data_IF_596209917280
#
_entry.id   IF_596209917280
#
_cell.length_a   1.000
_cell.length_b   1.000
_cell.length_c   1.000
_cell.angle_alpha   90.00
_cell.angle_beta   90.00
_cell.angle_gamma   90.00
#
_symmetry.space_group_name_H-M   'P 1'
#
loop_
_entity.id
_entity.type
_entity.pdbx_description
1 polymer ?
#
# COMPACT_ATOMS: atom_id res chain seq x y z
N UNK A 1 24.74 24.09 49.29
CA UNK A 1 24.63 23.69 50.25
C UNK A 1 23.43 22.70 50.23
N UNK A 2 23.72 21.21 50.26
CA UNK A 2 23.94 20.42 51.44
C UNK A 2 23.01 20.16 52.35
N UNK A 3 21.96 19.39 52.72
CA UNK A 3 21.54 18.67 53.38
C UNK A 3 19.97 17.99 52.77
N UNK A 4 19.76 16.68 52.99
CA UNK A 4 19.74 16.11 54.19
C UNK A 4 19.42 14.38 53.97
N UNK A 5 20.12 13.91 53.87
CA UNK A 5 19.77 12.12 53.74
C UNK A 5 18.73 11.81 54.54
N UNK A 6 17.47 10.83 53.52
CA UNK A 6 16.72 10.37 54.57
C UNK A 6 16.03 9.11 53.82
N UNK A 7 16.54 7.84 54.62
CA UNK A 7 16.67 6.63 54.92
C UNK A 7 15.89 5.89 53.75
N UNK A 8 16.52 5.28 53.22
CA UNK A 8 15.15 4.10 52.47
C UNK A 8 15.02 3.08 52.94
N UNK A 9 13.80 3.48 52.79
CA UNK A 9 12.95 2.14 54.25
C UNK A 9 12.46 0.97 52.87
N UNK A 10 12.69 -0.17 53.05
CA UNK A 10 12.36 -1.52 51.90
C UNK A 10 10.91 -1.21 52.63
N UNK A 11 9.67 -1.27 51.73
CA UNK A 11 8.53 -2.09 52.21
C UNK A 11 8.11 -2.58 50.14
N UNK A 12 8.61 -3.91 50.13
CA UNK A 12 7.84 -4.53 48.81
C UNK A 12 6.72 -4.88 48.93
N UNK A 13 5.77 -4.45 48.86
CA UNK A 13 4.41 -4.80 48.97
C UNK A 13 3.69 -4.87 47.22
N UNK A 14 4.24 -6.17 46.48
CA UNK A 14 2.98 -6.17 45.41
C UNK A 14 1.64 -6.63 45.71
N UNK A 15 1.16 -5.64 45.95
CA UNK A 15 -0.31 -5.60 45.73
C UNK A 15 -0.86 -5.02 44.04
N UNK A 16 -1.37 -6.00 43.82
CA UNK A 16 -1.88 -5.99 41.89
C UNK A 16 -3.91 -6.04 42.59
N UNK A 17 -4.40 -4.80 43.01
CA UNK A 17 -5.33 -4.92 43.45
C UNK A 17 -6.02 -4.86 42.08
N UNK A 18 -6.90 -5.89 42.03
CA UNK A 18 -7.95 -5.72 40.51
C UNK A 18 -9.28 -4.96 40.68
N UNK A 19 -9.31 -3.73 40.74
CA UNK A 19 -10.75 -3.35 41.15
C UNK A 19 -11.24 -3.36 39.54
N UNK A 20 -12.37 -4.07 39.65
CA UNK A 20 -13.68 -3.87 38.85
C UNK A 20 -14.03 -2.23 38.60
N UNK A 21 -13.75 -2.33 37.25
CA UNK A 21 -14.55 -1.10 36.18
C UNK A 21 -15.28 -1.84 35.41
N UNK A 22 -16.91 -1.65 36.28
CA UNK A 22 -18.06 -1.96 35.42
C UNK A 22 -18.07 -0.52 34.68
N UNK A 23 -17.98 -1.27 33.21
CA UNK A 23 -18.48 -0.57 31.83
C UNK A 23 -19.40 -1.60 31.06
N UNK A 24 -20.37 -1.65 31.25
CA UNK A 24 -21.27 -2.28 30.04
C UNK A 24 -21.26 -1.39 28.69
N UNK A 25 -20.46 -1.91 27.93
CA UNK A 25 -20.94 -2.35 26.94
C UNK A 25 -20.39 -2.83 25.32
N UNK A 26 -20.61 -4.16 25.13
CA UNK A 26 -20.36 -4.83 23.64
C UNK A 26 -19.02 -4.30 23.05
N UNK A 27 -18.20 -5.40 22.76
CA UNK A 27 -17.52 -5.83 21.05
C UNK A 27 -16.34 -5.67 21.46
N UNK A 28 -15.13 -6.92 21.37
CA UNK A 28 -13.57 -6.79 21.60
C UNK A 28 -12.99 -6.22 19.64
N UNK A 29 -12.49 -5.36 20.17
CA UNK A 29 -11.94 -4.41 19.07
C UNK A 29 -10.27 -5.15 19.21
N UNK A 30 -9.94 -5.96 18.74
CA UNK A 30 -8.48 -6.41 18.18
C UNK A 30 -8.37 -4.90 17.74
N UNK A 31 -7.11 -4.50 18.33
CA UNK A 31 -6.23 -3.59 17.39
C UNK A 31 -5.28 -4.24 16.24
N UNK A 32 -5.93 -4.16 15.47
CA UNK A 32 -5.22 -4.55 13.82
C UNK A 32 -3.90 -3.45 14.30
N UNK A 33 -3.28 -3.72 14.47
CA UNK A 33 -1.83 -2.91 14.03
C UNK A 33 -1.95 -2.98 12.61
N UNK A 34 -2.26 -2.00 12.09
CA UNK A 34 -2.14 -2.03 10.76
C UNK A 34 -1.08 -1.14 10.34
N UNK A 35 0.21 -2.27 10.47
CA UNK A 35 1.64 -1.92 9.79
C UNK A 35 0.86 -1.31 8.37
N UNK A 36 1.17 0.36 8.07
CA UNK A 36 1.18 0.48 7.04
C UNK A 36 2.36 0.45 6.21
N UNK A 37 2.04 -0.63 5.11
CA UNK A 37 2.97 -0.94 4.50
C UNK A 37 2.68 -0.11 3.36
N UNK A 38 3.99 1.11 3.27
CA UNK A 38 4.23 1.85 2.38
C UNK A 38 4.29 1.18 0.79
N UNK A 39 4.06 1.31 -0.03
CA UNK A 39 4.39 1.01 -1.54
C UNK A 39 5.07 2.26 -2.35
N UNK A 40 6.70 1.56 -1.87
CA UNK A 40 7.50 2.53 -2.21
C UNK A 40 7.35 3.25 -3.97
N UNK A 41 6.85 2.86 -4.41
CA UNK A 41 6.75 3.14 -5.82
C UNK A 41 5.22 3.21 -6.23
N UNK A 42 5.22 3.82 -7.55
CA UNK A 42 4.01 3.93 -8.84
C UNK A 42 3.44 3.09 -8.74
N UNK A 43 2.55 2.00 -9.14
CA UNK A 43 2.50 0.60 -9.81
C UNK A 43 0.96 1.02 -10.29
N UNK A 44 0.98 -0.20 -11.25
CA UNK A 44 -0.78 -1.14 -11.59
C UNK A 44 -1.00 -2.17 -10.90
N UNK A 45 -2.08 -2.62 -11.02
CA UNK A 45 -2.45 -3.93 -10.75
C UNK A 45 -3.68 -4.25 -12.06
N UNK A 46 -3.11 -4.93 -12.54
CA UNK A 46 -3.56 -5.47 -13.85
C UNK A 46 -3.58 -7.12 -13.95
N UNK A 47 -4.72 -7.88 -14.58
CA UNK A 47 -4.71 -9.21 -14.45
C UNK A 47 -4.14 -9.95 -13.58
N UNK A 48 -4.60 -9.77 -12.60
CA UNK A 48 -3.66 -9.97 -11.16
C UNK A 48 -2.78 -9.96 -11.16
N UNK A 49 -1.64 -9.17 -11.67
CA UNK A 49 -0.18 -8.70 -11.98
C UNK A 49 0.01 -7.61 -11.13
N UNK A 50 1.05 -7.01 -10.48
CA UNK A 50 1.09 -5.75 -9.80
C UNK A 50 2.31 -5.42 -10.88
N UNK A 51 2.40 -4.25 -11.24
CA UNK A 51 3.37 -3.86 -12.44
C UNK A 51 4.22 -2.59 -11.65
N UNK A 52 5.13 -1.98 -11.54
CA UNK A 52 5.66 -0.84 -11.10
C UNK A 52 6.21 -0.33 -12.00
N UNK A 53 5.47 1.29 -12.49
CA UNK A 53 5.47 2.16 -13.19
C UNK A 53 6.90 2.62 -13.69
N UNK A 54 7.91 2.68 -14.72
CA UNK A 54 9.07 3.14 -14.64
C UNK A 54 8.68 4.57 -15.35
N UNK A 55 10.16 5.22 -15.44
CA UNK A 55 10.42 6.66 -16.83
C UNK A 55 10.58 6.13 -18.10
N UNK A 56 10.75 4.95 -18.33
CA UNK A 56 10.71 4.54 -19.87
C UNK A 56 9.89 4.24 -20.91
N UNK A 57 10.28 5.51 -21.70
CA UNK A 57 9.01 5.11 -22.82
C UNK A 57 9.16 4.80 -23.97
N UNK A 58 8.37 3.87 -24.33
CA UNK A 58 8.43 2.34 -25.16
C UNK A 58 7.40 2.64 -26.55
N UNK A 59 7.76 2.63 -27.86
CA UNK A 59 7.21 2.89 -28.77
C UNK A 59 6.30 1.78 -29.63
N UNK A 60 6.84 0.55 -29.60
CA UNK A 60 6.63 -0.26 -30.33
C UNK A 60 5.50 -1.64 -29.51
N UNK A 61 4.35 -0.42 -29.72
CA UNK A 61 2.75 -0.87 -29.56
C UNK A 61 2.28 -1.74 -30.22
N UNK A 62 1.38 -2.59 -29.95
CA UNK A 62 0.77 -4.36 -30.69
C UNK A 62 -0.59 -4.04 -30.20
N UNK A 63 -1.42 -4.07 -29.58
CA UNK A 63 -2.75 -3.73 -29.47
C UNK A 63 -2.95 -3.08 -27.32
N UNK A 64 -4.19 -2.55 -27.22
CA UNK A 64 -5.12 -2.61 -26.06
C UNK A 64 -5.68 -3.53 -25.54
N UNK A 65 -5.19 -3.64 -24.19
CA UNK A 65 -5.08 -5.08 -23.31
C UNK A 65 -6.23 -4.55 -22.42
N UNK A 66 -6.41 -3.40 -22.06
CA UNK A 66 -7.14 -2.89 -20.71
C UNK A 66 -6.83 -1.50 -20.37
N UNK A 67 -7.74 -1.07 -19.80
CA UNK A 67 -8.06 -0.02 -19.14
C UNK A 67 -7.84 0.26 -17.68
N UNK A 68 -7.56 1.49 -17.40
CA UNK A 68 -7.80 1.41 -15.07
C UNK A 68 -8.67 1.95 -14.81
N UNK A 69 -9.60 1.11 -13.63
CA UNK A 69 -10.80 1.29 -13.69
C UNK A 69 -10.75 2.06 -12.49
N UNK A 70 -9.89 1.62 -10.74
CA UNK A 70 -9.83 2.23 -9.73
C UNK A 70 -8.12 3.05 -9.58
N UNK A 71 -8.60 4.32 -9.24
CA UNK A 71 -7.39 5.14 -8.89
C UNK A 71 -7.00 5.14 -7.31
N UNK A 72 -6.57 4.87 -6.38
CA UNK A 72 -6.25 5.11 -5.36
C UNK A 72 -4.53 5.73 -4.80
N UNK A 73 -4.40 6.49 -4.01
CA UNK A 73 -3.07 6.54 -3.40
C UNK A 73 -2.86 5.89 -2.26
N UNK A 74 -3.96 5.10 -1.79
CA UNK A 74 -4.62 4.66 -0.59
C UNK A 74 -4.02 3.07 -0.48
N UNK A 75 -2.83 2.74 0.44
CA UNK A 75 -2.24 1.57 0.82
C UNK A 75 -2.85 0.57 0.93
N UNK A 76 -3.85 0.48 1.02
CA UNK A 76 -4.82 -0.38 0.88
C UNK A 76 -3.95 -2.34 0.97
N UNK A 77 -4.04 -3.08 1.38
CA UNK A 77 -3.34 -4.47 1.57
C UNK A 77 -4.44 -5.24 0.39
N UNK A 78 -5.88 -5.20 -0.28
CA UNK A 78 -6.20 -5.48 -0.88
C UNK A 78 -7.07 -4.17 -1.92
N UNK A 79 -6.66 -4.33 -2.84
CA UNK A 79 -7.20 -3.23 -4.04
C UNK A 79 -7.11 -4.37 -5.16
N UNK A 80 -8.68 -3.86 -6.17
CA UNK A 80 -9.14 -4.74 -6.78
C UNK A 80 -8.48 -4.29 -7.77
N UNK A 81 -8.54 -5.25 -8.98
CA UNK A 81 -7.74 -5.72 -10.20
C UNK A 81 -7.66 -4.13 -11.48
N UNK A 82 -6.95 -4.01 -12.04
CA UNK A 82 -7.58 -2.65 -13.26
C UNK A 82 -7.68 -1.52 -12.35
N UNK A 83 -6.36 -1.59 -11.48
CA UNK A 83 -6.04 -0.27 -10.59
C UNK A 83 -4.63 0.59 -10.35
N UNK A 84 -4.69 1.82 -10.03
CA UNK A 84 -3.49 2.35 -10.68
C UNK A 84 -3.23 3.25 -8.94
N UNK A 85 -2.11 3.64 -8.85
CA UNK A 85 -1.60 4.67 -7.59
C UNK A 85 -1.51 5.96 -8.64
N UNK A 86 -1.39 6.18 -10.02
CA UNK A 86 -0.63 6.71 -10.76
C UNK A 86 -1.73 7.81 -11.88
N UNK A 87 -2.05 6.71 -12.52
CA UNK A 87 -3.28 6.88 -13.79
C UNK A 87 -4.55 6.66 -13.16
N UNK A 88 -5.45 7.64 -13.75
CA UNK A 88 -6.98 7.85 -13.79
C UNK A 88 -7.64 6.82 -14.38
N UNK A 89 -8.99 6.89 -13.83
CA UNK A 89 -9.79 5.62 -14.55
C UNK A 89 -9.75 6.11 -16.00
N UNK A 90 -10.12 5.34 -17.03
CA UNK A 90 -9.90 5.97 -18.52
C UNK A 90 -8.08 5.82 -19.04
N UNK A 91 -7.42 5.23 -18.43
CA UNK A 91 -6.30 5.19 -18.54
C UNK A 91 -5.89 3.88 -19.36
N UNK A 92 -5.87 4.16 -21.15
CA UNK A 92 -5.25 2.34 -21.57
C UNK A 92 -4.31 1.83 -21.19
N UNK A 93 -3.95 0.73 -21.35
CA UNK A 93 -3.29 -0.13 -21.61
C UNK A 93 -3.49 -0.79 -22.44
N UNK A 94 -1.87 -1.75 -22.52
CA UNK A 94 -1.26 -2.01 -24.21
C UNK A 94 -0.34 -3.40 -23.75
N UNK A 95 -0.14 -4.12 -25.02
CA UNK A 95 0.88 -4.70 -25.38
C UNK A 95 1.92 -4.27 -25.68
N UNK A 96 3.13 -4.50 -25.25
CA UNK A 96 4.51 -4.14 -26.07
C UNK A 96 4.61 -5.34 -26.82
N UNK A 97 5.25 -4.86 -28.40
CA UNK A 97 5.75 -5.82 -29.05
C UNK A 97 7.06 -6.73 -28.61
N UNK A 98 6.72 -7.81 -28.72
CA UNK A 98 7.77 -8.88 -28.52
C UNK A 98 7.97 -9.12 -26.86
N UNK A 99 7.09 -8.31 -26.53
CA UNK A 99 7.08 -8.68 -25.18
C UNK A 99 5.83 -9.34 -24.39
N UNK A 100 6.60 -10.47 -23.30
CA UNK A 100 5.11 -11.13 -22.95
C UNK A 100 4.43 -9.86 -21.53
N UNK A 101 3.31 -10.12 -21.90
CA UNK A 101 2.53 -9.06 -20.84
C UNK A 101 2.45 -9.63 -19.24
N UNK A 102 2.82 -10.93 -19.07
CA UNK A 102 3.47 -11.01 -17.46
C UNK A 102 5.06 -10.56 -17.09
N UNK A 103 5.30 -9.78 -18.46
CA UNK A 103 6.84 -9.21 -18.17
C UNK A 103 6.80 -7.79 -18.07
N UNK A 104 5.94 -7.21 -18.69
CA UNK A 104 5.95 -5.52 -19.15
C UNK A 104 4.46 -5.54 -19.90
N UNK A 105 4.34 -4.38 -19.80
CA UNK A 105 3.29 -3.74 -20.30
C UNK A 105 3.17 -1.94 -20.57
N UNK A 106 2.87 -1.75 -21.59
CA UNK A 106 2.92 0.00 -21.74
C UNK A 106 1.52 1.04 -21.29
N UNK A 107 1.73 1.82 -21.01
CA UNK A 107 0.77 2.82 -20.35
C UNK A 107 0.76 3.94 -21.46
N UNK A 108 -0.92 4.37 -21.47
CA UNK A 108 -1.13 5.19 -22.53
C UNK A 108 -1.18 7.11 -21.76
N UNK A 109 -0.06 7.93 -21.83
CA UNK A 109 0.25 8.80 -21.16
C UNK A 109 -0.66 10.17 -21.97
N UNK A 110 -0.97 10.30 -23.17
CA UNK A 110 -1.24 11.06 -24.09
C UNK A 110 -1.43 10.28 -25.77
N UNK A 111 -2.06 10.69 -26.13
CA UNK A 111 -2.11 10.44 -27.71
C UNK A 111 -0.62 10.13 -28.39
N UNK A 112 -0.58 8.46 -28.21
CA UNK A 112 0.54 8.20 -29.58
C UNK A 112 2.22 8.11 -28.13
N UNK A 113 1.91 8.56 -27.10
CA UNK A 113 2.87 8.51 -25.82
C UNK A 113 2.74 7.68 -24.59
N UNK A 114 3.49 6.23 -24.83
CA UNK A 114 3.04 5.08 -23.90
C UNK A 114 4.87 5.02 -22.53
N UNK A 115 4.30 4.66 -21.49
CA UNK A 115 5.46 4.57 -20.76
C UNK A 115 5.28 3.00 -19.83
N UNK A 116 6.55 2.38 -19.93
CA UNK A 116 6.99 1.25 -19.61
C UNK A 116 6.14 0.74 -18.26
N UNK A 117 5.64 -0.49 -18.22
CA UNK A 117 5.32 -1.00 -16.46
C UNK A 117 5.91 -1.87 -16.51
N UNK A 118 6.72 -2.57 -15.24
CA UNK A 118 7.15 -3.81 -15.54
C UNK A 118 6.95 -4.69 -14.21
N UNK A 119 6.65 -6.05 -14.37
CA UNK A 119 6.07 -6.77 -13.58
C UNK A 119 7.20 -6.99 -12.38
N UNK A 120 6.50 -7.19 -11.04
CA UNK A 120 7.22 -7.07 -9.78
C UNK A 120 7.33 -8.57 -9.07
#
# INVERSE_FOLDING_TARGET
MRKLMILILVVICCACSNTKSDSTTATPLISEQKTAHSIPFPLIKWNHHIYRITTENVTDIELEIGEIEYQSMNEERETPDNFSTSYPAGTKLYKILDIDTSEAIAIQEDAGTYVKAVAN
#
